data_IF_848518639488
#
_entry.id   IF_848518639488
#
_cell.length_a   1.000
_cell.length_b   1.000
_cell.length_c   1.000
_cell.angle_alpha   90.00
_cell.angle_beta   90.00
_cell.angle_gamma   90.00
#
_symmetry.space_group_name_H-M   'P 1'
#
loop_
_entity.id
_entity.type
_entity.pdbx_description
1 polymer ?
#
# COMPACT_ATOMS: atom_id res chain seq x y z
N UNK A 1 19.48 -20.65 -12.81
CA UNK A 1 17.74 -21.42 -13.20
C UNK A 1 17.04 -21.10 -11.98
N UNK A 2 17.03 -20.71 -10.70
CA UNK A 2 15.99 -18.79 -10.99
C UNK A 2 16.47 -18.40 -9.30
N UNK A 3 16.65 -16.85 -10.17
CA UNK A 3 16.40 -15.44 -9.33
C UNK A 3 16.71 -16.35 -7.62
N UNK A 4 17.40 -15.64 -6.51
CA UNK A 4 17.73 -16.08 -5.31
C UNK A 4 17.81 -13.78 -5.33
N UNK A 5 16.08 -13.42 -4.94
CA UNK A 5 16.01 -12.04 -5.32
C UNK A 5 16.74 -11.33 -3.94
N UNK A 6 17.79 -10.49 -4.43
CA UNK A 6 18.49 -9.38 -3.61
C UNK A 6 17.14 -8.65 -2.60
N UNK A 7 17.77 -9.54 -1.18
CA UNK A 7 17.32 -8.61 0.18
C UNK A 7 18.10 -7.37 0.02
N UNK A 8 17.56 -6.35 -0.78
CA UNK A 8 17.94 -4.66 -0.35
C UNK A 8 16.55 -4.23 -0.95
N UNK A 9 15.32 -4.26 -0.05
CA UNK A 9 14.51 -3.61 -0.08
C UNK A 9 14.14 -3.29 1.89
N UNK A 10 14.39 -2.17 2.08
CA UNK A 10 14.80 -1.36 3.44
C UNK A 10 13.07 -2.08 4.13
N UNK A 11 12.91 -3.30 5.05
CA UNK A 11 12.99 -3.80 6.15
C UNK A 11 11.22 -3.91 5.60
N UNK A 12 11.07 -5.25 4.90
CA UNK A 12 9.72 -5.53 4.64
C UNK A 12 9.23 -5.86 6.35
N UNK A 13 7.99 -4.78 6.45
CA UNK A 13 7.83 -5.05 7.94
C UNK A 13 6.26 -5.17 8.17
N UNK A 14 5.74 -5.89 8.75
CA UNK A 14 4.07 -5.79 8.80
C UNK A 14 3.42 -4.46 9.42
N UNK A 15 2.82 -3.72 9.16
CA UNK A 15 2.27 -2.47 9.29
C UNK A 15 0.76 -2.83 9.82
N UNK A 16 0.99 -2.15 10.71
CA UNK A 16 -0.92 -2.06 11.91
C UNK A 16 -1.61 -1.09 10.96
N UNK A 17 -2.67 -1.47 11.33
CA UNK A 17 -3.89 -0.16 11.17
C UNK A 17 -3.29 1.39 11.49
N UNK A 18 -2.99 1.35 12.89
CA UNK A 18 -2.92 3.08 12.76
C UNK A 18 -1.38 3.13 11.86
N UNK A 19 -0.41 2.91 11.28
CA UNK A 19 0.85 2.63 11.04
C UNK A 19 0.25 3.12 9.28
N UNK A 20 -0.74 2.14 8.75
CA UNK A 20 -0.99 1.98 7.67
C UNK A 20 -2.37 3.73 7.11
N UNK A 21 -3.01 3.75 8.48
CA UNK A 21 -3.46 5.54 8.35
C UNK A 21 -2.40 6.21 8.63
N UNK A 22 -1.69 6.33 9.35
CA UNK A 22 -0.41 7.40 9.45
C UNK A 22 0.13 7.37 7.65
N UNK A 23 0.33 6.34 7.11
CA UNK A 23 1.16 6.34 6.08
C UNK A 23 0.73 6.56 4.45
N UNK A 24 -0.89 6.12 4.55
CA UNK A 24 -1.46 6.20 3.54
C UNK A 24 -2.74 7.95 3.42
N UNK A 25 -2.74 8.34 5.00
CA UNK A 25 -3.35 9.50 5.39
C UNK A 25 -4.98 8.87 5.35
N UNK A 26 -5.46 7.94 5.15
CA UNK A 26 -6.85 7.32 5.36
C UNK A 26 -7.34 6.84 6.62
N UNK A 27 -8.59 6.52 6.86
CA UNK A 27 -8.93 6.88 8.56
C UNK A 27 -9.39 5.11 7.77
N UNK A 28 -9.16 4.39 9.07
CA UNK A 28 -9.96 3.08 8.95
C UNK A 28 -11.03 2.20 7.75
N UNK A 29 -12.04 3.67 7.55
CA UNK A 29 -13.77 2.95 7.21
C UNK A 29 -13.35 3.40 5.56
N UNK A 30 -12.01 3.96 5.08
CA UNK A 30 -11.94 4.42 4.02
C UNK A 30 -10.56 3.07 3.35
N UNK A 31 -9.76 2.79 4.00
CA UNK A 31 -9.05 1.83 4.04
C UNK A 31 -10.33 0.18 3.57
N UNK A 32 -10.84 -0.21 4.54
CA UNK A 32 -11.91 -0.76 4.53
C UNK A 32 -13.25 -0.81 3.25
N UNK A 33 -13.36 0.17 2.98
CA UNK A 33 -13.95 0.56 1.67
C UNK A 33 -12.92 0.13 0.37
N UNK A 34 -11.78 1.02 0.54
CA UNK A 34 -10.86 0.43 -1.04
C UNK A 34 -10.89 -1.23 -0.83
N UNK A 35 -10.31 -1.88 0.59
CA UNK A 35 -10.23 -3.11 0.20
C UNK A 35 -11.49 -4.14 -0.71
N UNK A 36 -12.60 -3.55 -0.22
CA UNK A 36 -13.67 -4.34 -0.53
C UNK A 36 -13.98 -3.50 -1.62
N UNK A 37 -13.50 -2.92 -2.43
CA UNK A 37 -13.44 -2.28 -3.83
C UNK A 37 -12.01 -3.17 -4.55
N UNK A 38 -11.53 -3.82 -4.01
CA UNK A 38 -9.67 -4.39 -4.75
C UNK A 38 -8.76 -3.59 -4.83
N UNK A 39 -9.20 -2.00 -4.58
CA UNK A 39 -8.57 -0.87 -4.21
C UNK A 39 -6.99 -0.53 -3.59
N UNK A 40 -7.28 -1.71 -2.74
CA UNK A 40 -6.25 -1.23 -1.59
C UNK A 40 -5.71 -2.55 -1.00
N UNK A 41 -4.13 -2.87 -0.67
CA UNK A 41 -3.89 -4.54 -0.89
C UNK A 41 -4.13 -5.35 1.08
N UNK A 42 -4.76 -6.06 0.82
CA UNK A 42 -5.39 -7.40 1.87
C UNK A 42 -4.57 -7.26 2.86
N UNK A 43 -5.42 -6.94 4.25
CA UNK A 43 -4.67 -7.58 5.47
C UNK A 43 -4.08 -8.87 5.26
N UNK A 44 -2.98 -9.35 5.63
CA UNK A 44 -3.15 -10.16 6.26
C UNK A 44 -3.10 -10.56 8.11
N UNK A 45 -3.67 -11.36 7.55
CA UNK A 45 -3.94 -12.34 9.46
C UNK A 45 -2.45 -12.43 10.31
N UNK A 46 -2.02 -12.12 11.07
CA UNK A 46 -1.26 -11.96 12.23
C UNK A 46 -1.42 -13.28 13.18
N UNK A 47 -3.01 -12.96 13.68
CA UNK A 47 -2.81 -13.83 14.51
C UNK A 47 -4.77 -14.21 14.87
N UNK A 48 -5.37 -14.39 15.90
CA UNK A 48 -6.53 -14.61 16.29
C UNK A 48 -7.36 -12.85 16.11
N UNK A 49 -6.97 -12.54 16.80
CA UNK A 49 -7.69 -10.54 16.97
C UNK A 49 -6.59 -9.29 15.89
N UNK A 50 -5.42 -9.78 15.19
CA UNK A 50 -4.70 -8.98 14.63
C UNK A 50 -4.56 -9.17 13.12
N UNK A 51 -4.55 -8.15 12.30
CA UNK A 51 -4.26 -7.72 11.08
C UNK A 51 -3.45 -6.79 10.82
N UNK A 52 -2.34 -6.91 9.86
CA UNK A 52 -1.41 -6.24 9.54
C UNK A 52 -1.23 -6.42 8.09
N UNK A 53 -1.10 -5.27 7.33
CA UNK A 53 -0.50 -5.22 5.72
C UNK A 53 1.23 -5.61 5.65
N UNK A 54 1.51 -6.00 4.56
CA UNK A 54 2.90 -5.88 4.16
C UNK A 54 3.53 -4.19 4.10
N UNK A 55 4.00 -4.27 4.15
CA UNK A 55 5.09 -2.62 4.22
C UNK A 55 5.49 -1.98 2.74
N UNK A 56 6.02 -3.08 1.75
CA UNK A 56 6.21 -2.65 0.98
C UNK A 56 4.60 -2.90 -0.72
N UNK A 57 3.57 -3.62 -0.27
CA UNK A 57 2.49 -3.93 -0.96
C UNK A 57 1.61 -2.12 -0.78
N UNK A 58 1.53 -1.43 0.76
CA UNK A 58 0.92 -0.88 0.64
C UNK A 58 1.37 1.07 0.14
N UNK A 59 3.56 0.75 0.41
CA UNK A 59 4.32 1.58 -0.46
C UNK A 59 4.33 1.89 -2.02
N UNK A 60 3.77 0.63 -2.47
CA UNK A 60 3.61 0.26 -4.37
C UNK A 60 2.45 0.78 -4.20
N UNK A 61 1.12 0.79 -3.26
CA UNK A 61 -0.20 1.08 -4.25
C UNK A 61 0.07 2.94 -3.55
N UNK A 62 0.84 3.52 -2.77
CA UNK A 62 0.60 4.91 -2.58
C UNK A 62 1.38 5.58 -4.12
N UNK A 63 2.57 4.64 -4.25
CA UNK A 63 3.09 5.40 -4.97
C UNK A 63 2.53 5.21 -6.31
N UNK A 64 1.56 4.28 -6.55
CA UNK A 64 0.81 4.24 -7.89
C UNK A 64 -0.60 5.23 -7.99
N UNK A 65 -0.89 5.58 -6.97
CA UNK A 65 -1.88 7.06 -6.40
C UNK A 65 -1.14 7.81 -6.86
N UNK A 66 0.13 8.25 -6.32
CA UNK A 66 1.07 9.44 -6.50
C UNK A 66 1.40 9.63 -8.30
N UNK A 67 2.13 8.23 -8.78
CA UNK A 67 2.08 8.71 -10.33
C UNK A 67 0.71 8.56 -10.63
N UNK A 68 -0.56 8.52 -10.54
CA UNK A 68 -1.84 8.82 -11.42
C UNK A 68 -2.06 10.30 -11.55
N UNK A 69 -2.22 10.54 -10.29
CA UNK A 69 -2.15 12.13 -9.76
C UNK A 69 -0.87 12.77 -10.93
N UNK A 70 0.52 12.51 -10.76
CA UNK A 70 1.39 13.81 -11.80
C UNK A 70 1.06 13.36 -13.47
N UNK A 71 0.09 11.91 -13.77
CA UNK A 71 -0.51 11.82 -15.16
C UNK A 71 -1.02 12.65 -15.92
N UNK A 72 -1.65 13.39 -14.27
CA UNK A 72 -2.77 13.93 -15.13
C UNK A 72 -2.87 15.19 -14.89
N UNK A 73 -1.70 16.05 -14.23
CA UNK A 73 -1.12 17.28 -14.31
C UNK A 73 -0.27 17.47 -15.09
N UNK A 74 -0.04 16.94 -16.72
CA UNK A 74 0.46 17.57 -17.74
C UNK A 74 -0.53 18.44 -18.68
N UNK A 75 -0.09 19.62 -19.25
CA UNK A 75 -0.39 20.05 -19.70
C UNK A 75 -1.14 19.65 -21.28
N UNK A 76 -2.23 19.72 -21.52
CA UNK A 76 -2.16 18.47 -23.24
C UNK A 76 -2.36 19.91 -23.66
N UNK A 77 -1.39 20.48 -24.09
CA UNK A 77 -1.08 22.02 -24.94
C UNK A 77 0.12 22.40 -25.64
N UNK A 78 0.65 21.45 -26.67
CA UNK A 78 1.75 21.40 -27.24
C UNK A 78 1.35 21.98 -28.74
#
# INVERSE_FOLDING_TARGET
>A
MSQTPALSQGERRILRLDEVEAKSGFKRAHIYALMKKGEFPQALRLGVRAVGWDSAEVDHWISERLKNRVLSTLPRNA
#
